data_IF_669256515834
#
_entry.id   IF_669256515834
#
_cell.length_a   1.000
_cell.length_b   1.000
_cell.length_c   1.000
_cell.angle_alpha   90.00
_cell.angle_beta   90.00
_cell.angle_gamma   90.00
#
_symmetry.space_group_name_H-M   'P 1'
#
loop_
_entity.id
_entity.type
_entity.pdbx_description
1 polymer ?
#
# COMPACT_ATOMS: atom_id res chain seq x y z
N UNK A 1 -9.60 12.82 -8.99
CA UNK A 1 -8.24 12.29 -8.31
C UNK A 1 -7.21 11.44 -8.73
N UNK A 2 -6.61 11.83 -10.05
CA UNK A 2 -6.30 11.06 -11.11
C UNK A 2 -5.31 9.11 -10.53
N UNK A 3 -4.33 9.34 -9.32
CA UNK A 3 -4.02 8.24 -8.52
C UNK A 3 -4.90 7.85 -8.61
N UNK A 4 -6.03 7.72 -7.79
CA UNK A 4 -7.22 7.29 -7.02
C UNK A 4 -8.25 6.32 -7.98
N UNK A 5 -8.30 7.26 -9.21
CA UNK A 5 -8.62 6.68 -10.30
C UNK A 5 -8.07 5.22 -11.20
N UNK A 6 -6.68 5.61 -11.17
CA UNK A 6 -5.58 4.93 -11.45
C UNK A 6 -5.73 3.28 -10.40
N UNK A 7 -5.55 3.58 -9.34
CA UNK A 7 -5.99 2.53 -8.51
C UNK A 7 -6.52 1.74 -8.33
N UNK A 8 -8.56 2.69 -8.97
CA UNK A 8 -9.77 1.49 -8.71
C UNK A 8 -9.36 0.84 -9.70
N UNK A 9 -8.93 1.22 -11.10
CA UNK A 9 -8.74 0.64 -12.38
C UNK A 9 -8.02 -0.11 -12.52
N UNK A 10 -6.91 0.05 -11.97
CA UNK A 10 -5.94 -1.36 -12.43
C UNK A 10 -5.15 -1.53 -11.13
N UNK A 11 -5.92 -0.94 -9.67
CA UNK A 11 -5.62 -1.75 -8.51
C UNK A 11 -6.71 -3.13 -8.49
N UNK A 12 -6.46 -3.35 -7.20
CA UNK A 12 -7.51 -4.63 -6.39
C UNK A 12 -8.88 -4.14 -6.40
N UNK A 13 -10.15 -4.05 -6.34
CA UNK A 13 -11.38 -3.77 -6.24
C UNK A 13 -10.99 -4.45 -4.62
N UNK A 14 -11.69 -2.93 -3.81
CA UNK A 14 -12.10 -3.40 -2.13
C UNK A 14 -13.29 -2.72 -2.15
N UNK A 15 -13.75 -3.21 -0.94
CA UNK A 15 -15.03 -2.18 -0.09
C UNK A 15 -15.07 -0.52 -0.02
N UNK A 16 -13.84 -0.30 0.34
CA UNK A 16 -14.30 0.97 -0.01
C UNK A 16 -14.29 1.85 -1.11
N UNK A 17 -13.67 1.61 -1.97
CA UNK A 17 -14.40 1.79 -3.57
C UNK A 17 -16.28 2.30 -3.26
N UNK A 18 -16.86 1.57 -2.75
CA UNK A 18 -18.04 1.44 -2.59
C UNK A 18 -18.30 2.96 -1.54
N UNK A 19 -17.53 3.41 -0.90
CA UNK A 19 -17.81 4.32 0.19
C UNK A 19 -17.51 5.63 -0.16
N UNK A 20 -16.71 5.74 -1.58
CA UNK A 20 -16.10 6.59 -1.76
C UNK A 20 -17.23 7.54 -2.49
N UNK A 21 -18.58 7.60 -2.51
CA UNK A 21 -19.46 8.19 -3.31
C UNK A 21 -20.69 8.43 -2.80
N UNK A 22 -21.79 8.12 -2.46
CA UNK A 22 -23.20 8.65 -2.23
C UNK A 22 -23.25 8.54 -0.32
N UNK A 23 -24.51 7.98 -0.21
CA UNK A 23 -25.21 8.63 1.10
C UNK A 23 -24.35 8.53 2.26
N UNK A 24 -23.88 7.21 2.27
CA UNK A 24 -22.71 6.45 3.61
C UNK A 24 -21.40 6.77 3.35
N UNK A 25 -20.74 7.75 2.03
CA UNK A 25 -19.73 8.29 2.14
C UNK A 25 -18.70 8.26 2.92
N UNK A 26 -17.56 7.74 3.20
CA UNK A 26 -16.51 7.85 4.41
C UNK A 26 -15.45 8.40 3.77
N UNK A 27 -15.28 9.13 4.61
CA UNK A 27 -14.00 10.60 4.57
C UNK A 27 -12.62 9.87 4.55
N UNK A 28 -12.31 8.78 5.22
CA UNK A 28 -11.31 8.00 5.17
C UNK A 28 -11.00 7.15 3.72
N UNK A 29 -12.39 6.71 3.18
CA UNK A 29 -12.55 5.71 2.18
C UNK A 29 -10.92 6.08 0.91
N UNK A 30 -10.61 7.14 0.78
CA UNK A 30 -9.67 7.87 -0.16
C UNK A 30 -8.02 7.32 0.47
N UNK A 31 -8.19 7.62 2.11
CA UNK A 31 -6.76 7.27 2.46
C UNK A 31 -6.58 5.42 2.57
N UNK A 32 -7.83 5.05 2.74
CA UNK A 32 -7.98 3.08 2.96
C UNK A 32 -7.36 2.41 1.63
N UNK A 33 -7.70 3.48 1.09
CA UNK A 33 -7.39 2.26 -0.12
C UNK A 33 -5.99 2.64 -0.75
N UNK A 34 -5.53 4.19 -0.54
CA UNK A 34 -3.93 4.69 -0.84
C UNK A 34 -2.69 3.84 0.29
N UNK A 35 -3.44 3.51 1.41
CA UNK A 35 -2.49 2.68 2.66
C UNK A 35 -3.20 1.17 2.61
N UNK A 36 -3.61 0.63 1.99
CA UNK A 36 -4.43 -0.68 2.02
C UNK A 36 -3.17 -1.71 1.44
N UNK A 37 -1.97 -1.13 0.93
CA UNK A 37 -1.62 -2.20 0.88
C UNK A 37 0.06 -2.65 1.80
N UNK A 38 -0.12 -1.29 2.42
CA UNK A 38 0.83 -1.10 3.65
C UNK A 38 0.40 -2.36 4.69
N UNK A 39 -0.72 -1.97 4.83
CA UNK A 39 -1.85 -2.84 5.62
C UNK A 39 -1.33 -4.22 5.67
N UNK A 40 -1.26 -4.40 4.43
CA UNK A 40 -1.28 -6.43 3.89
C UNK A 40 -0.27 -6.91 3.85
N UNK A 41 1.00 -5.64 3.69
CA UNK A 41 2.37 -5.89 4.13
C UNK A 41 3.04 -6.01 5.25
N UNK A 42 2.06 -5.19 6.49
CA UNK A 42 2.95 -4.88 7.83
C UNK A 42 2.48 -6.86 8.69
N UNK A 43 2.04 -7.47 8.28
CA UNK A 43 2.00 -8.72 9.27
C UNK A 43 2.72 -9.37 8.46
N UNK A 44 3.36 -9.06 7.43
CA UNK A 44 4.15 -10.36 6.80
C UNK A 44 5.98 -9.45 7.48
N UNK A 45 5.90 -8.52 7.59
CA UNK A 45 7.26 -7.56 7.66
C UNK A 45 7.45 -7.72 9.21
N UNK A 46 7.52 -8.71 9.85
CA UNK A 46 7.73 -9.03 11.32
C UNK A 46 9.33 -8.61 11.57
N UNK A 47 10.23 -9.21 10.66
CA UNK A 47 11.67 -8.43 10.87
C UNK A 47 12.10 -7.54 9.98
N UNK A 48 12.84 -6.44 10.50
CA UNK A 48 13.62 -5.53 10.45
C UNK A 48 14.48 -5.94 9.94
N UNK A 49 14.52 -5.70 7.99
CA UNK A 49 16.38 -5.78 7.76
C UNK A 49 16.41 -4.59 7.72
N UNK A 50 18.05 -4.09 8.25
CA UNK A 50 18.85 -3.18 7.93
C UNK A 50 19.49 -3.43 6.25
N UNK A 51 19.20 -2.65 5.56
CA UNK A 51 19.72 -2.29 4.58
C UNK A 51 21.26 -1.83 4.27
N UNK A 52 21.76 -1.56 5.86
CA UNK A 52 22.95 -1.32 6.01
C UNK A 52 23.71 -2.39 5.51
N UNK A 53 23.18 -3.63 6.12
CA UNK A 53 24.03 -5.19 6.25
C UNK A 53 24.21 -5.56 5.13
N UNK A 54 23.33 -5.59 3.95
CA UNK A 54 23.71 -6.54 2.23
C UNK A 54 24.90 -5.95 1.39
N UNK A 55 25.62 -4.60 2.19
CA UNK A 55 26.68 -3.98 1.34
C UNK A 55 27.93 -4.66 1.82
N UNK A 56 27.72 -5.75 2.08
CA UNK A 56 28.81 -6.40 2.24
C UNK A 56 30.36 -6.10 1.12
N UNK A 57 31.26 -5.60 1.22
CA UNK A 57 31.94 -5.68 0.28
C UNK A 57 32.58 -7.13 -0.69
N UNK A 58 32.40 -8.06 -1.55
CA UNK A 58 33.03 -8.94 -1.92
C UNK A 58 33.82 -8.47 -2.12
N UNK A 59 34.75 -9.42 -1.29
CA UNK A 59 36.39 -9.25 -1.25
C UNK A 59 37.07 -9.91 -3.25
N UNK A 60 37.37 -8.53 -3.70
CA UNK A 60 37.69 -8.81 -5.14
C UNK A 60 39.26 -10.06 -4.78
N UNK A 61 39.43 -10.98 -5.40
CA UNK A 61 40.65 -11.67 -5.43
C UNK A 61 41.84 -11.17 -5.73
#
# INVERSE_FOLDING_TARGET
>A
DPRLALTCLFGPCTAYQYRLTGPHAWSGARHAIMTQMDRVKFPFCTRIVNERTTARPTCSS
#
